data_IF_165873251705
#
_entry.id   IF_165873251705
#
_cell.length_a   1.000
_cell.length_b   1.000
_cell.length_c   1.000
_cell.angle_alpha   90.00
_cell.angle_beta   90.00
_cell.angle_gamma   90.00
#
_symmetry.space_group_name_H-M   'P 1'
#
loop_
_entity.id
_entity.type
_entity.pdbx_description
1 polymer ?
#
# COMPACT_ATOMS: atom_id res chain seq x y z
N UNK A 1 -29.41 -41.77 13.68
CA UNK A 1 -28.23 -41.87 14.14
C UNK A 1 -27.08 -40.89 13.17
N UNK A 2 -27.62 -41.00 11.75
CA UNK A 2 -26.60 -40.64 11.38
C UNK A 2 -26.49 -38.58 11.22
N UNK A 3 -27.97 -38.46 11.48
CA UNK A 3 -27.74 -36.66 11.78
C UNK A 3 -26.89 -36.00 12.96
N UNK A 4 -26.98 -36.81 13.81
CA UNK A 4 -25.80 -36.42 15.47
C UNK A 4 -24.77 -36.64 15.33
N UNK A 5 -24.33 -37.79 14.41
CA UNK A 5 -23.07 -37.71 13.89
C UNK A 5 -22.49 -36.51 12.74
N UNK A 6 -23.16 -36.12 12.08
CA UNK A 6 -23.10 -34.85 11.33
C UNK A 6 -23.09 -33.92 11.55
N UNK A 7 -23.86 -33.77 12.76
CA UNK A 7 -23.69 -32.51 13.46
C UNK A 7 -22.43 -31.98 14.25
N UNK A 8 -22.21 -33.45 15.17
CA UNK A 8 -20.94 -33.66 15.91
C UNK A 8 -19.56 -33.34 14.88
N UNK A 9 -19.23 -34.03 14.03
CA UNK A 9 -18.69 -33.67 12.72
C UNK A 9 -18.41 -32.61 12.09
N UNK A 10 -19.66 -31.87 11.92
CA UNK A 10 -19.20 -29.95 11.78
C UNK A 10 -19.40 -29.58 12.89
N UNK A 11 -19.18 -30.03 14.46
CA UNK A 11 -19.06 -29.45 15.59
C UNK A 11 -17.37 -28.93 15.98
N UNK A 12 -16.92 -30.59 15.97
CA UNK A 12 -15.92 -31.02 16.04
C UNK A 12 -14.83 -30.24 14.99
N UNK A 13 -14.74 -30.01 13.47
CA UNK A 13 -14.43 -28.93 12.71
C UNK A 13 -14.55 -27.71 13.59
N UNK A 14 -14.00 -27.43 14.36
CA UNK A 14 -14.02 -25.82 15.02
C UNK A 14 -13.72 -25.03 13.63
N UNK A 15 -14.50 -24.01 14.02
CA UNK A 15 -14.72 -23.03 13.12
C UNK A 15 -13.43 -22.66 12.52
N UNK A 16 -13.03 -22.60 11.07
CA UNK A 16 -11.88 -22.16 10.69
C UNK A 16 -11.49 -20.78 10.89
N UNK A 17 -10.71 -20.54 11.34
CA UNK A 17 -10.27 -19.05 11.78
C UNK A 17 -10.35 -18.01 10.66
N UNK A 18 -11.11 -17.52 10.45
CA UNK A 18 -11.07 -16.31 8.91
C UNK A 18 -9.88 -15.97 8.57
N UNK A 19 -9.69 -16.04 7.44
CA UNK A 19 -7.89 -15.51 6.98
C UNK A 19 -7.64 -14.43 7.29
N UNK A 20 -6.44 -13.68 7.69
CA UNK A 20 -5.78 -12.87 8.16
C UNK A 20 -5.96 -12.19 7.19
N UNK A 21 -6.21 -10.57 7.30
CA UNK A 21 -5.90 -9.19 6.53
C UNK A 21 -4.49 -8.65 6.09
N UNK A 22 -4.11 -7.99 5.44
CA UNK A 22 -2.92 -7.60 5.06
C UNK A 22 -3.21 -6.20 4.24
N UNK A 23 -3.17 -4.89 5.66
CA UNK A 23 -2.89 -3.56 4.57
C UNK A 23 -1.57 -3.61 3.97
N UNK A 24 -1.31 -3.27 3.22
CA UNK A 24 0.14 -3.01 2.80
C UNK A 24 -0.38 -1.52 2.26
N UNK A 25 0.22 -0.60 3.03
CA UNK A 25 0.14 0.93 3.19
C UNK A 25 1.55 1.17 1.94
N UNK A 26 1.17 1.18 0.78
CA UNK A 26 2.12 2.30 0.15
C UNK A 26 2.08 3.84 0.10
N UNK A 27 3.38 3.95 0.14
CA UNK A 27 3.73 5.44 0.57
C UNK A 27 3.26 6.65 -0.88
N UNK A 28 2.29 7.65 0.77
CA UNK A 28 1.35 8.89 0.10
C UNK A 28 -0.11 8.29 -0.46
N UNK A 29 -0.28 7.57 -0.23
CA UNK A 29 -1.50 6.92 -1.08
C UNK A 29 -2.53 6.79 -0.38
N UNK A 30 -2.51 7.95 0.89
CA UNK A 30 -3.74 8.32 1.81
C UNK A 30 -3.78 6.90 3.11
N UNK A 31 -2.93 6.43 3.10
CA UNK A 31 -2.90 5.02 4.16
C UNK A 31 -3.16 6.07 5.78
N UNK A 32 -2.46 7.06 5.87
CA UNK A 32 -2.70 7.31 6.92
C UNK A 32 -4.23 8.19 7.46
N UNK A 33 -4.68 8.31 6.24
CA UNK A 33 -6.23 9.04 6.62
C UNK A 33 -7.39 7.65 6.99
N UNK A 34 -6.47 6.18 6.30
CA UNK A 34 -7.67 5.37 6.37
C UNK A 34 -7.22 4.25 7.88
N UNK A 35 -6.53 4.73 8.21
CA UNK A 35 -5.77 3.98 9.46
C UNK A 35 -7.04 4.22 11.18
N UNK A 36 -8.04 5.28 10.36
CA UNK A 36 -9.13 5.21 11.75
C UNK A 36 -10.04 3.97 11.47
N UNK A 37 -10.40 4.18 9.96
CA UNK A 37 -11.14 3.25 9.51
C UNK A 37 -10.95 1.84 9.58
N UNK A 38 -9.18 1.30 9.75
CA UNK A 38 -9.26 -0.02 10.06
C UNK A 38 -9.19 0.03 10.91
N UNK A 39 -8.96 0.56 12.17
CA UNK A 39 -8.47 0.68 13.50
C UNK A 39 -10.14 0.01 14.27
N UNK A 40 -10.62 0.98 13.58
CA UNK A 40 -12.34 0.89 13.86
C UNK A 40 -12.91 -0.51 13.72
N UNK A 41 -12.74 -0.76 12.50
CA UNK A 41 -13.03 -2.08 12.01
C UNK A 41 -12.16 -3.20 12.29
N UNK A 42 -11.01 -3.41 13.29
CA UNK A 42 -10.33 -4.19 13.07
C UNK A 42 -10.39 -4.42 15.21
N UNK A 43 -11.03 -3.40 15.52
CA UNK A 43 -11.08 -3.57 17.30
C UNK A 43 -11.34 -4.92 17.87
N UNK A 44 -10.71 -4.95 18.49
CA UNK A 44 -10.61 -6.95 19.14
C UNK A 44 -9.72 -7.67 18.37
N UNK A 45 -9.39 -7.05 17.23
CA UNK A 45 -8.05 -8.45 16.63
C UNK A 45 -7.03 -8.01 16.99
N UNK A 46 -6.02 -8.85 16.74
CA UNK A 46 -4.93 -8.96 16.84
C UNK A 46 -3.58 -8.39 15.35
N UNK A 47 -3.88 -7.16 15.87
CA UNK A 47 -3.39 -6.15 14.73
C UNK A 47 -1.90 -6.37 15.10
N UNK A 48 -1.16 -6.25 14.42
CA UNK A 48 0.75 -6.15 13.62
C UNK A 48 0.73 -4.87 13.16
N UNK A 49 1.55 -4.08 13.73
CA UNK A 49 1.58 -2.83 13.09
C UNK A 49 3.01 -2.41 12.83
N UNK A 50 3.64 -2.94 11.36
CA UNK A 50 5.07 -2.30 10.93
C UNK A 50 5.28 -0.91 10.80
N UNK A 51 6.26 -0.62 12.11
CA UNK A 51 6.64 1.01 12.35
C UNK A 51 7.38 1.69 11.20
N UNK A 52 6.23 3.09 10.51
CA UNK A 52 6.76 3.71 9.55
C UNK A 52 7.82 4.11 9.25
N UNK A 53 8.39 4.49 10.39
CA UNK A 53 9.78 5.63 10.60
C UNK A 53 10.85 4.19 10.15
N UNK A 54 10.62 2.91 10.74
CA UNK A 54 11.83 1.85 10.59
C UNK A 54 11.26 1.01 9.94
N UNK A 55 10.39 0.95 8.87
CA UNK A 55 10.07 0.05 8.30
C UNK A 55 10.44 -1.56 7.69
N UNK A 56 11.30 -1.21 7.66
CA UNK A 56 12.21 -2.60 7.13
C UNK A 56 13.00 -3.08 8.24
N UNK A 57 13.61 -2.44 9.66
CA UNK A 57 13.85 -3.58 10.23
C UNK A 57 12.66 -3.85 11.52
N UNK A 58 11.28 -3.03 11.45
CA UNK A 58 10.17 -3.87 11.86
C UNK A 58 9.54 -5.12 11.29
N UNK A 59 9.43 -4.43 9.93
CA UNK A 59 9.38 -5.72 9.14
C UNK A 59 10.80 -7.35 9.32
N UNK A 60 11.49 -7.23 9.14
CA UNK A 60 12.46 -7.94 9.27
C UNK A 60 12.17 -8.78 10.86
N UNK A 61 12.07 -7.85 11.85
CA UNK A 61 11.05 -8.30 13.13
C UNK A 61 10.20 -9.45 12.97
N UNK A 62 9.39 -8.89 12.36
CA UNK A 62 7.94 -9.81 11.88
C UNK A 62 8.50 -11.28 11.22
N UNK A 63 9.63 -11.14 10.19
CA UNK A 63 9.84 -12.16 9.79
C UNK A 63 10.30 -13.23 10.31
N UNK A 64 11.56 -12.55 11.24
CA UNK A 64 12.10 -13.18 12.25
C UNK A 64 10.99 -13.36 13.57
N UNK A 65 10.23 -13.28 14.00
CA UNK A 65 9.48 -13.58 14.90
C UNK A 65 8.80 -15.03 15.05
N UNK A 66 8.04 -15.67 15.98
CA UNK A 66 7.91 -17.11 16.25
C UNK A 66 6.92 -17.56 14.66
N UNK A 67 6.72 -18.84 14.52
CA UNK A 67 5.29 -19.44 13.84
C UNK A 67 3.64 -19.09 14.45
N UNK A 68 4.25 -19.53 15.72
CA UNK A 68 2.84 -19.31 16.49
C UNK A 68 1.87 -18.07 16.93
N UNK A 69 3.26 -17.15 16.78
CA UNK A 69 2.97 -15.71 17.28
C UNK A 69 2.33 -15.15 16.14
N UNK A 70 2.98 -15.60 14.76
CA UNK A 70 2.37 -14.83 13.49
C UNK A 70 0.65 -15.79 13.36
N UNK A 71 0.97 -16.57 13.47
CA UNK A 71 -0.22 -17.49 13.22
C UNK A 71 -1.68 -16.63 13.97
N UNK A 72 -1.35 -16.06 15.00
CA UNK A 72 -2.31 -15.40 16.19
C UNK A 72 -2.93 -14.09 15.22
N UNK A 73 -1.71 -13.37 14.42
CA UNK A 73 -2.22 -12.23 13.88
C UNK A 73 -3.57 -12.11 13.14
N UNK A 74 -4.38 -11.41 12.69
CA UNK A 74 -5.63 -10.95 12.46
C UNK A 74 -5.37 -10.10 11.33
N UNK A 75 -4.61 -8.90 11.13
CA UNK A 75 -4.43 -8.02 10.76
C UNK A 75 -2.34 -7.44 10.98
N UNK A 76 -1.79 -7.85 9.35
CA UNK A 76 -0.76 -7.00 9.77
C UNK A 76 -0.81 -5.89 8.81
N UNK A 77 -0.28 -4.38 9.14
CA UNK A 77 -0.55 -3.05 8.57
C UNK A 77 0.86 -2.38 8.41
N UNK A 78 0.87 -1.79 7.72
CA UNK A 78 2.12 -0.79 7.65
C UNK A 78 2.65 -0.80 5.81
N UNK A 79 4.04 -0.15 6.44
CA UNK A 79 4.87 -0.50 4.84
C UNK A 79 5.80 -1.47 5.16
N UNK A 80 5.87 -1.98 3.98
CA UNK A 80 6.58 -3.21 3.87
C UNK A 80 5.96 -3.95 1.96
N UNK A 81 6.55 -4.71 1.72
CA UNK A 81 6.52 -5.66 0.50
C UNK A 81 5.67 -6.61 1.00
N UNK A 82 5.16 -7.29 -0.53
CA UNK A 82 4.66 -7.78 -1.18
C UNK A 82 4.82 -9.13 -0.63
N UNK A 83 4.17 -10.28 -0.40
CA UNK A 83 5.03 -11.75 0.01
C UNK A 83 4.77 -12.14 1.44
N UNK A 84 4.13 -10.69 2.12
CA UNK A 84 4.26 -11.04 4.02
C UNK A 84 3.20 -12.50 4.29
N UNK A 85 2.11 -12.74 3.11
CA UNK A 85 1.32 -13.64 3.44
C UNK A 85 1.54 -15.25 3.62
N UNK A 86 2.78 -15.32 2.91
CA UNK A 86 3.67 -16.94 3.21
C UNK A 86 3.55 -16.74 5.12
N UNK A 87 4.18 -15.76 5.69
CA UNK A 87 4.47 -15.66 7.03
C UNK A 87 3.21 -15.50 7.77
N UNK A 88 1.60 -15.87 7.39
CA UNK A 88 0.72 -15.47 8.01
C UNK A 88 0.07 -17.25 7.84
N UNK A 89 -0.90 -17.01 8.58
CA UNK A 89 -1.94 -18.70 8.56
C UNK A 89 -2.69 -18.35 7.36
N UNK A 90 -3.37 -19.59 6.98
CA UNK A 90 -5.16 -19.65 5.83
C UNK A 90 -4.76 -18.71 4.79
N UNK A 91 -4.02 -18.44 4.01
CA UNK A 91 -4.22 -17.17 2.55
C UNK A 91 -4.54 -16.00 2.90
N UNK A 92 -3.48 -15.48 3.29
CA UNK A 92 -3.99 -13.88 4.06
C UNK A 92 -3.98 -13.29 2.48
N UNK A 93 -5.53 -12.46 3.08
CA UNK A 93 -5.54 -11.79 1.91
C UNK A 93 -4.94 -9.86 2.24
N UNK A 94 -4.71 -9.54 0.97
CA UNK A 94 -4.40 -7.97 1.02
C UNK A 94 -5.39 -7.15 0.76
N UNK A 95 -5.23 -6.01 1.07
CA UNK A 95 -5.75 -4.80 0.27
C UNK A 95 -5.02 -3.68 0.56
N UNK A 96 -5.18 -2.47 -0.81
CA UNK A 96 -4.67 -1.20 -0.26
C UNK A 96 -4.75 0.27 -1.12
N UNK A 97 -4.51 0.69 -0.88
CA UNK A 97 -4.62 1.89 -2.03
C UNK A 97 -3.41 2.82 -2.59
N UNK A 98 -4.26 3.08 -3.91
CA UNK A 98 -3.10 3.34 -5.17
C UNK A 98 -3.45 4.47 -5.06
N UNK A 99 -2.37 5.65 -5.59
CA UNK A 99 -2.78 6.57 -6.18
C UNK A 99 -2.12 7.47 -7.27
N UNK A 100 -2.53 8.21 -8.19
CA UNK A 100 -2.30 8.49 -9.61
C UNK A 100 -0.49 9.24 -9.55
N UNK A 101 0.28 8.56 -10.32
CA UNK A 101 1.66 8.23 -9.76
C UNK A 101 2.08 9.73 -9.74
N UNK A 102 1.69 11.25 -10.68
CA UNK A 102 2.14 12.07 -10.89
C UNK A 102 1.72 12.96 -9.14
N UNK A 103 0.53 12.43 -8.59
CA UNK A 103 -0.02 13.49 -7.55
C UNK A 103 0.40 12.68 -6.07
N UNK A 104 0.98 11.50 -6.58
CA UNK A 104 1.81 10.51 -4.92
C UNK A 104 2.91 10.82 -5.31
N UNK A 105 4.11 11.46 -6.18
CA UNK A 105 5.07 11.84 -6.18
C UNK A 105 5.51 13.23 -5.76
N UNK A 106 4.22 14.25 -6.22
CA UNK A 106 3.73 15.50 -5.57
C UNK A 106 3.91 15.58 -3.98
N UNK A 107 3.05 14.71 -3.61
CA UNK A 107 2.87 14.65 -2.46
C UNK A 107 4.13 13.98 -1.52
N UNK A 108 4.90 13.41 -1.81
CA UNK A 108 6.09 12.71 -1.49
C UNK A 108 6.87 13.96 -1.26
N UNK A 109 7.97 14.58 -2.43
CA UNK A 109 8.40 15.29 -2.91
C UNK A 109 8.03 16.51 -1.63
N UNK A 110 6.52 17.22 -1.45
CA UNK A 110 6.53 18.04 -0.92
C UNK A 110 6.41 17.86 0.83
N UNK A 111 5.99 16.35 1.13
CA UNK A 111 6.30 15.88 2.41
C UNK A 111 7.75 16.06 3.22
N UNK A 112 8.72 15.56 1.63
CA UNK A 112 9.86 15.79 2.38
C UNK A 112 10.38 16.89 2.49
N UNK A 113 10.28 17.61 1.52
CA UNK A 113 10.86 19.19 1.87
C UNK A 113 10.02 19.67 3.38
N UNK A 114 9.10 18.90 3.52
CA UNK A 114 8.44 19.71 5.05
C UNK A 114 9.12 18.88 6.16
N UNK A 115 9.98 18.12 5.92
CA UNK A 115 10.31 17.42 7.34
C UNK A 115 11.93 17.34 7.26
N UNK A 116 12.37 17.23 8.71
CA UNK A 116 14.16 17.13 8.88
C UNK A 116 14.35 15.53 8.87
N UNK A 117 14.21 15.00 7.91
CA UNK A 117 14.38 13.91 7.57
C UNK A 117 16.09 13.55 7.29
N UNK A 118 15.84 13.94 5.97
CA UNK A 118 17.28 14.16 5.18
C UNK A 118 17.74 15.68 4.78
N UNK A 119 18.34 15.91 6.08
CA UNK A 119 19.20 17.39 5.71
C UNK A 119 19.37 17.77 4.31
N UNK A 120 19.99 16.72 3.49
CA UNK A 120 20.27 16.93 1.98
C UNK A 120 19.10 17.59 1.49
N UNK A 121 17.48 16.61 1.74
CA UNK A 121 16.55 16.49 1.24
C UNK A 121 15.89 18.39 1.67
N UNK A 122 16.14 18.74 2.62
CA UNK A 122 15.48 19.70 3.38
C UNK A 122 16.38 20.76 3.40
N UNK A 123 17.49 21.02 2.47
CA UNK A 123 17.57 22.14 1.89
C UNK A 123 16.67 22.55 1.09
N UNK A 124 16.25 23.82 1.50
CA UNK A 124 15.01 24.04 0.32
C UNK A 124 15.31 24.48 -1.10
N UNK A 125 16.32 24.27 -1.43
CA UNK A 125 17.11 24.51 -2.66
C UNK A 125 17.34 22.82 -4.22
N UNK A 126 17.25 21.73 -3.42
CA UNK A 126 16.94 20.70 -4.77
C UNK A 126 15.80 20.73 -4.98
N UNK A 127 16.29 20.62 -6.16
CA UNK A 127 14.87 20.69 -7.64
C UNK A 127 14.63 19.43 -7.88
N UNK A 128 13.20 19.18 -8.17
CA UNK A 128 12.70 18.14 -8.47
C UNK A 128 13.97 17.01 -9.25
N UNK A 129 14.33 17.38 -10.51
CA UNK A 129 15.22 16.36 -11.03
C UNK A 129 15.91 15.66 -10.46
N UNK A 130 17.01 16.73 -9.34
CA UNK A 130 17.99 16.27 -8.58
C UNK A 130 17.69 16.06 -7.67
N UNK A 131 16.53 15.60 -7.07
CA UNK A 131 15.37 15.05 -5.70
C UNK A 131 15.13 13.54 -6.49
N UNK A 132 14.78 12.95 -8.02
CA UNK A 132 14.65 11.75 -8.44
C UNK A 132 15.65 11.25 -8.52
N UNK A 133 17.13 11.62 -9.13
CA UNK A 133 18.50 11.07 -9.41
C UNK A 133 18.84 10.57 -8.48
N UNK A 134 18.87 11.64 -7.23
CA UNK A 134 19.47 11.62 -5.76
C UNK A 134 19.25 10.11 -4.95
N UNK A 135 18.49 9.34 -5.50
CA UNK A 135 18.42 7.99 -5.12
C UNK A 135 17.82 8.14 -3.37
N UNK A 136 17.75 9.16 -2.76
CA UNK A 136 17.65 9.20 -1.30
C UNK A 136 16.39 9.15 -0.70
N UNK A 137 15.06 8.82 -1.24
CA UNK A 137 13.83 8.57 -1.55
C UNK A 137 13.11 7.58 -2.68
N UNK A 138 13.85 6.20 -2.50
CA UNK A 138 13.30 4.98 -3.04
C UNK A 138 12.08 5.19 -3.26
N UNK A 139 11.17 5.44 -2.66
CA UNK A 139 10.02 5.65 -2.96
C UNK A 139 9.51 6.49 -3.91
N UNK A 140 10.02 7.01 -4.64
CA UNK A 140 10.14 8.17 -5.81
C UNK A 140 10.53 7.53 -7.00
N UNK A 141 10.96 6.41 -7.36
CA UNK A 141 11.37 6.04 -8.28
C UNK A 141 10.38 4.44 -8.49
N UNK A 142 9.43 4.53 -9.00
CA UNK A 142 8.05 3.58 -9.04
C UNK A 142 7.57 2.99 -7.94
N UNK A 143 7.58 3.66 -6.56
CA UNK A 143 7.28 3.14 -5.44
C UNK A 143 6.37 2.05 -5.42
N UNK A 144 4.94 3.00 -5.65
CA UNK A 144 4.19 1.67 -5.61
C UNK A 144 4.38 0.22 -6.08
N UNK A 145 5.44 -0.10 -7.55
CA UNK A 145 5.55 -0.95 -8.08
C UNK A 145 6.45 -1.63 -7.29
N UNK A 146 7.49 -1.32 -7.22
CA UNK A 146 8.75 -1.75 -6.25
C UNK A 146 7.99 -2.51 -4.69
N UNK A 147 6.86 -2.08 -4.17
CA UNK A 147 6.15 -2.37 -2.77
C UNK A 147 5.04 -3.32 -3.34
N UNK A 148 4.49 -3.11 -4.42
CA UNK A 148 3.44 -4.29 -5.03
C UNK A 148 4.63 -5.90 -5.22
N UNK A 149 5.38 -5.71 -5.84
CA UNK A 149 6.76 -6.44 -5.85
C UNK A 149 7.26 -7.18 -4.93
N UNK A 150 8.03 -8.24 -4.86
CA UNK A 150 8.90 -8.70 -3.77
C UNK A 150 10.27 -8.70 -3.63
N UNK A 151 10.70 -7.65 -5.10
CA UNK A 151 11.87 -7.32 -5.40
C UNK A 151 12.39 -6.10 -4.18
N UNK A 152 13.20 -6.86 -3.16
CA UNK A 152 13.58 -5.72 -2.32
C UNK A 152 14.18 -4.09 -2.70
N UNK A 153 14.29 -3.40 -2.08
CA UNK A 153 14.58 -1.84 -2.75
C UNK A 153 16.44 -1.76 -2.76
N UNK A 154 17.29 -2.91 -2.48
CA UNK A 154 18.47 -2.66 -2.33
C UNK A 154 18.99 -3.82 -4.40
N UNK A 155 18.19 -4.13 -4.68
CA UNK A 155 18.59 -5.25 -6.13
C UNK A 155 18.45 -4.68 -6.86
N UNK A 156 17.48 -3.65 -7.25
CA UNK A 156 16.97 -2.25 -8.66
C UNK A 156 17.24 -0.86 -8.19
N UNK A 157 19.19 -0.57 -8.71
CA UNK A 157 19.53 0.75 -8.52
C UNK A 157 18.15 1.66 -8.98
N UNK A 158 18.51 2.97 -8.28
CA UNK A 158 17.83 4.36 -8.37
C UNK A 158 17.54 4.47 -9.82
N UNK A 159 16.31 4.34 -10.57
CA UNK A 159 16.49 4.74 -11.61
C UNK A 159 16.36 4.13 -13.06
N UNK A 160 16.46 2.70 -12.01
CA UNK A 160 16.69 1.65 -12.89
C UNK A 160 15.54 0.18 -12.82
N UNK A 161 14.89 0.19 -12.61
CA UNK A 161 13.03 -0.27 -12.31
C UNK A 161 12.67 -0.85 -13.63
N UNK A 162 12.94 -2.19 -13.96
CA UNK A 162 12.09 -2.64 -15.33
C UNK A 162 11.06 -2.58 -15.62
N UNK A 163 10.67 -1.83 -16.55
CA UNK A 163 8.81 -1.63 -16.73
C UNK A 163 7.88 -2.82 -16.51
N UNK A 164 8.79 -4.04 -17.10
CA UNK A 164 8.16 -5.63 -16.99
C UNK A 164 8.02 -5.70 -15.86
N UNK A 165 8.35 -4.93 -14.03
CA UNK A 165 7.86 -4.98 -13.14
C UNK A 165 6.18 -4.99 -12.86
N UNK A 166 5.64 -3.98 -13.47
CA UNK A 166 4.75 -3.65 -13.88
C UNK A 166 3.69 -4.73 -14.00
N UNK A 167 3.72 -5.78 -14.75
CA UNK A 167 3.08 -7.02 -15.17
C UNK A 167 3.40 -7.29 -13.58
N UNK A 168 4.09 -8.37 -13.23
CA UNK A 168 4.25 -8.72 -11.39
C UNK A 168 3.97 -8.10 -10.75
N UNK A 169 3.41 -6.79 -10.80
CA UNK A 169 3.00 -6.02 -10.31
C UNK A 169 1.12 -6.27 -9.80
N UNK A 170 0.55 -5.86 -11.24
CA UNK A 170 -0.47 -6.65 -11.74
C UNK A 170 -1.06 -7.84 -11.40
N UNK A 171 -0.33 -8.78 -11.70
CA UNK A 171 -0.64 -10.40 -11.46
C UNK A 171 -0.49 -10.76 -9.56
N UNK A 172 0.09 -9.88 -8.85
CA UNK A 172 -0.21 -9.92 -7.34
C UNK A 172 -1.14 -9.24 -6.97
N UNK A 173 -1.53 -7.81 -7.65
CA UNK A 173 -2.76 -7.49 -7.20
C UNK A 173 -3.72 -8.40 -7.98
N UNK A 174 -3.73 -8.87 -8.68
CA UNK A 174 -5.12 -9.81 -9.09
C UNK A 174 -5.47 -11.34 -8.32
N UNK A 175 -4.14 -11.63 -8.13
CA UNK A 175 -4.15 -12.86 -7.03
C UNK A 175 -4.09 -13.01 -5.51
N UNK A 176 -4.15 -11.89 -5.47
CA UNK A 176 -3.85 -12.04 -3.78
C UNK A 176 -4.71 -10.39 -3.22
N UNK A 177 -5.16 -9.27 -3.77
CA UNK A 177 -5.88 -9.02 -3.31
C UNK A 177 -7.30 -8.67 -3.12
N UNK A 178 -7.44 -8.72 -2.07
CA UNK A 178 -8.95 -8.91 -2.27
C UNK A 178 -10.27 -7.56 -1.96
N UNK A 179 -9.52 -6.25 -1.97
CA UNK A 179 -9.63 -4.91 -2.58
C UNK A 179 -8.49 -4.09 -2.90
N UNK A 180 -8.84 -2.96 -3.99
CA UNK A 180 -7.82 -2.19 -3.95
C UNK A 180 -8.61 -0.76 -4.29
N UNK A 181 -8.36 0.16 -3.14
CA UNK A 181 -8.82 1.74 -3.28
C UNK A 181 -7.73 2.34 -4.06
N UNK A 182 -8.34 3.56 -4.25
CA UNK A 182 -7.68 4.68 -5.34
C UNK A 182 -7.97 6.25 -4.12
N UNK A 183 -7.02 7.00 -4.50
CA UNK A 183 -7.09 8.11 -3.33
C UNK A 183 -7.48 8.80 -3.71
N UNK A 184 -8.17 8.78 -5.19
CA UNK A 184 -8.88 9.75 -5.42
C UNK A 184 -10.05 9.68 -5.36
N UNK A 185 -10.75 8.61 -5.54
CA UNK A 185 -12.26 8.18 -4.82
C UNK A 185 -11.94 7.62 -4.01
N UNK A 186 -11.60 8.79 -2.40
CA UNK A 186 -11.26 7.56 -1.27
C UNK A 186 -12.79 7.40 -0.52
N UNK A 187 -13.98 8.23 -0.97
CA UNK A 187 -15.35 7.34 -0.07
C UNK A 187 -15.59 6.39 -0.81
N UNK A 188 -15.74 6.07 -2.09
CA UNK A 188 -15.93 4.82 -2.86
C UNK A 188 -15.18 3.52 -2.58
N UNK A 189 -13.59 3.82 -2.16
CA UNK A 189 -12.67 3.37 -1.66
C UNK A 189 -13.09 2.23 -0.12
N UNK A 190 -13.72 3.28 0.52
CA UNK A 190 -14.13 2.82 2.20
C UNK A 190 -15.34 2.31 1.56
N UNK A 191 -16.45 2.33 0.49
CA UNK A 191 -17.51 1.66 -0.28
C UNK A 191 -17.04 -0.04 -0.41
N UNK A 192 -16.22 0.25 -1.27
CA UNK A 192 -15.67 -1.08 -1.89
C UNK A 192 -14.39 -2.03 -0.56
N UNK A 193 -14.18 -1.56 0.50
CA UNK A 193 -13.14 -2.05 1.59
C UNK A 193 -14.79 -2.46 2.50
N UNK A 194 -15.40 -1.71 2.61
CA UNK A 194 -17.02 -2.39 3.43
C UNK A 194 -17.52 -3.80 2.59
N UNK A 195 -17.68 -3.72 1.61
CA UNK A 195 -18.88 -4.90 0.63
C UNK A 195 -17.87 -6.16 0.80
N UNK A 196 -16.26 -5.64 0.47
CA UNK A 196 -15.35 -7.02 0.13
C UNK A 196 -14.50 -7.50 1.48
N UNK A 197 -14.30 -6.66 2.32
CA UNK A 197 -13.28 -6.89 3.70
C UNK A 197 -14.65 -7.24 4.86
N UNK A 198 -16.04 -7.11 4.76
CA UNK A 198 -16.66 -7.67 5.49
C UNK A 198 -16.30 -6.30 7.19
N UNK A 199 -16.17 -4.94 6.72
CA UNK A 199 -16.14 -4.59 7.74
C UNK A 199 -17.45 -3.62 8.02
N UNK A 200 -17.58 -3.53 9.08
CA UNK A 200 -19.12 -3.12 9.83
C UNK A 200 -19.43 -1.76 9.78
N UNK A 201 -18.69 -0.89 9.85
CA UNK A 201 -18.59 0.49 9.22
C UNK A 201 -17.50 1.36 8.71
N UNK A 202 -18.08 2.55 7.80
CA UNK A 202 -17.22 3.50 7.57
C UNK A 202 -17.39 4.44 8.44
N UNK A 203 -16.61 4.44 9.14
CA UNK A 203 -16.59 5.93 9.74
C UNK A 203 -16.14 6.80 9.37
N UNK A 204 -16.58 8.43 10.33
CA UNK A 204 -15.87 9.58 9.68
C UNK A 204 -14.29 9.23 9.97
N UNK A 205 -13.70 10.08 8.59
CA UNK A 205 -12.32 10.27 8.91
C UNK A 205 -12.02 11.65 8.64
N UNK A 206 -10.44 12.34 8.80
CA UNK A 206 -10.20 13.47 8.58
C UNK A 206 -8.96 13.46 7.51
N UNK A 207 -9.17 13.70 6.87
CA UNK A 207 -7.82 14.02 5.53
C UNK A 207 -6.28 14.34 6.52
N UNK A 208 -5.42 13.24 6.78
CA UNK A 208 -4.22 13.54 7.78
C UNK A 208 -3.29 13.21 6.71
N UNK A 209 -2.38 14.11 7.34
CA UNK A 209 -1.07 13.83 6.77
C UNK A 209 -0.96 15.07 4.91
N UNK A 210 -1.93 15.93 5.31
CA UNK A 210 -1.87 16.83 4.14
C UNK A 210 -0.60 17.98 4.03
N UNK A 211 0.49 17.75 3.50
CA UNK A 211 1.36 18.97 3.43
C UNK A 211 1.06 20.31 3.46
N UNK A 212 0.87 21.24 4.61
CA UNK A 212 0.43 22.73 4.57
C UNK A 212 1.05 23.78 3.66
N UNK A 213 2.63 23.55 3.56
CA UNK A 213 3.43 23.94 3.05
C UNK A 213 3.61 23.59 1.37
N UNK A 214 2.78 23.45 0.50
CA UNK A 214 3.32 23.32 -0.92
C UNK A 214 4.04 24.00 -1.58
N UNK A 215 5.48 23.77 -1.97
CA UNK A 215 6.64 24.61 -3.21
C UNK A 215 6.51 24.14 -4.56
N UNK A 216 5.67 22.94 -4.49
CA UNK A 216 5.49 22.63 -5.67
C UNK A 216 4.30 21.68 -6.20
N UNK A 217 3.53 22.21 -7.48
CA UNK A 217 2.29 21.84 -7.70
C UNK A 217 2.10 20.29 -8.62
N UNK A 218 1.06 20.03 -8.53
CA UNK A 218 0.50 19.12 -9.51
C UNK A 218 1.35 19.36 -10.99
N UNK A 219 1.08 20.24 -11.81
CA UNK A 219 0.99 21.33 -12.81
C UNK A 219 2.29 21.40 -13.06
N UNK A 220 3.15 21.77 -11.79
CA UNK A 220 4.56 21.98 -12.16
C UNK A 220 5.29 20.66 -12.47
N UNK A 221 4.97 19.42 -11.63
CA UNK A 221 5.32 18.23 -12.30
C UNK A 221 4.75 17.37 -13.45
N UNK A 222 3.52 17.84 -13.69
CA UNK A 222 2.95 17.24 -15.09
C UNK A 222 4.23 18.04 -16.28
N UNK A 223 4.10 19.09 -16.67
CA UNK A 223 4.87 20.28 -16.73
C UNK A 223 6.53 19.40 -17.29
N UNK A 224 7.02 19.25 -16.06
CA UNK A 224 8.27 18.41 -16.17
C UNK A 224 8.69 17.51 -16.60
N UNK A 225 7.69 16.55 -16.56
CA UNK A 225 7.32 14.75 -17.02
C UNK A 225 6.91 15.38 -18.70
N UNK A 226 6.39 15.77 -18.90
CA UNK A 226 6.09 16.62 -20.44
C UNK A 226 7.42 16.83 -21.46
N UNK A 227 8.00 17.67 -20.27
CA UNK A 227 9.23 18.36 -21.24
C UNK A 227 10.77 17.42 -20.76
N UNK A 228 10.63 16.11 -20.16
CA UNK A 228 11.57 15.34 -19.77
C UNK A 228 11.45 13.88 -19.89
N UNK A 229 11.19 13.16 -20.98
CA UNK A 229 10.64 11.83 -21.04
C UNK A 229 11.49 10.84 -20.93
N UNK A 230 12.83 11.31 -20.34
CA UNK A 230 14.03 10.37 -20.13
C UNK A 230 13.57 10.36 -18.62
N UNK A 231 12.93 11.45 -18.02
CA UNK A 231 12.59 11.32 -16.38
C UNK A 231 11.70 10.30 -16.35
N UNK A 232 10.40 9.77 -17.14
CA UNK A 232 9.47 9.15 -16.96
C UNK A 232 10.06 7.90 -16.68
N UNK A 233 11.12 7.37 -16.90
CA UNK A 233 11.21 5.81 -16.16
C UNK A 233 11.30 5.79 -14.60
N UNK A 234 11.32 6.95 -14.05
CA UNK A 234 10.42 6.77 -12.22
C UNK A 234 9.48 6.87 -12.11
N UNK A 235 8.64 6.60 -12.93
CA UNK A 235 7.21 6.80 -13.20
C UNK A 235 6.42 5.46 -13.76
N UNK A 236 7.24 4.91 -14.53
CA UNK A 236 6.58 4.73 -16.05
C UNK A 236 5.79 3.04 -15.82
N UNK A 237 6.50 2.78 -14.56
CA UNK A 237 6.17 1.13 -14.53
C UNK A 237 4.62 1.45 -12.54
N UNK A 238 4.52 2.63 -12.84
CA UNK A 238 3.77 2.92 -11.66
C UNK A 238 2.32 3.18 -12.33
N UNK A 239 2.67 4.51 -13.54
CA UNK A 239 1.55 4.81 -14.39
C UNK A 239 1.02 3.39 -15.03
N UNK A 240 1.48 2.02 -15.33
CA UNK A 240 0.80 0.95 -16.11
C UNK A 240 0.09 0.62 -15.02
N UNK A 241 0.65 0.29 -14.02
CA UNK A 241 0.03 -0.34 -12.69
C UNK A 241 -1.03 0.23 -12.53
N UNK A 242 -0.79 1.96 -12.09
CA UNK A 242 -2.47 2.54 -11.60
C UNK A 242 -3.58 2.79 -12.79
N UNK A 243 -2.79 2.93 -13.98
CA UNK A 243 -4.29 2.24 -15.38
C UNK A 243 -4.96 1.39 -15.21
N UNK A 244 -4.50 0.48 -14.92
CA UNK A 244 -4.72 -1.12 -14.83
C UNK A 244 -5.38 -1.15 -13.42
N UNK A 245 -5.35 -0.41 -12.67
CA UNK A 245 -6.04 -0.78 -11.13
C UNK A 245 -7.47 0.66 -11.27
N UNK A 246 -7.10 1.62 -11.69
CA UNK A 246 -8.01 2.89 -12.03
C UNK A 246 -8.87 2.08 -12.81
N UNK A 247 -9.31 1.51 -13.85
CA UNK A 247 -10.15 0.88 -14.78
C UNK A 247 -10.54 -0.46 -14.10
N UNK A 248 -10.24 -1.28 -13.27
CA UNK A 248 -10.73 -2.24 -12.29
C UNK A 248 -11.39 -1.73 -11.19
N UNK A 249 -10.95 -0.74 -10.64
CA UNK A 249 -11.50 0.20 -9.46
C UNK A 249 -12.79 0.56 -9.94
N UNK A 250 -13.22 1.36 -10.95
CA UNK A 250 -14.43 1.76 -11.49
C UNK A 250 -15.34 0.51 -11.42
N UNK A 251 -15.15 -0.78 -12.44
CA UNK A 251 -15.41 -2.08 -12.36
C UNK A 251 -16.39 -2.65 -11.48
N UNK A 252 -15.14 -2.51 -10.47
CA UNK A 252 -15.85 -2.70 -9.16
C UNK A 252 -16.54 -2.53 -8.40
N UNK A 253 -16.62 -0.68 -8.49
CA UNK A 253 -17.97 -0.11 -8.12
C UNK A 253 -19.08 -0.07 -8.99
N UNK A 254 -18.91 -0.02 -9.85
CA UNK A 254 -20.33 -0.11 -10.87
C UNK A 254 -21.04 -0.86 -10.18
N UNK A 255 -20.50 -2.28 -9.75
CA UNK A 255 -21.13 -3.90 -9.22
C UNK A 255 -21.56 -3.51 -7.84
N UNK A 256 -21.46 -2.74 -7.13
CA UNK A 256 -21.78 -2.39 -5.47
C UNK A 256 -23.00 -1.80 -5.14
#
# INVERSE_FOLDING_TARGET
MNKVIKNIKQALIGKKKPSPHIFLHLHKCGGTSLMNCIDTNYKGKRVYVIKGTDYRNSYLDFKNSSKPFRHKIDLLRGHHFYGAHKYLRNNALYFTMLREPIARLNSLYNYLKSIDLYKEINAQEMGFKAFLESGLAMAADNGMTRMLTNNDFDEIPNGKVPVELAYEAIENLENSFKAIGITEEFDDSLKLFKAKLGWHSVPNYNKDNVTSNKTTTYQDLNIFFTNNTEMQRFIHADVIVYAYVKEKFYLEIDKL
#
